data_IF_145076963458
#
_entry.id   IF_145076963458
#
_cell.length_a   1.000
_cell.length_b   1.000
_cell.length_c   1.000
_cell.angle_alpha   90.00
_cell.angle_beta   90.00
_cell.angle_gamma   90.00
#
_symmetry.space_group_name_H-M   'P 1'
#
loop_
_entity.id
_entity.type
_entity.pdbx_description
1 polymer ?
#
# COMPACT_ATOMS: atom_id res chain seq x y z
N UNK A 1 4.88 -1.38 6.51
CA UNK A 1 5.81 -1.76 5.14
C UNK A 1 5.29 -2.26 3.99
N UNK A 2 6.20 -2.22 2.85
CA UNK A 2 5.48 -2.49 1.64
C UNK A 2 5.03 -3.67 0.93
N UNK A 3 4.03 -4.31 0.50
CA UNK A 3 3.57 -5.20 -0.23
C UNK A 3 3.19 -6.44 0.83
N UNK A 4 2.89 -6.30 2.20
CA UNK A 4 1.92 -6.70 3.04
C UNK A 4 0.62 -6.57 3.37
N UNK A 5 -0.31 -6.93 1.69
CA UNK A 5 -1.21 -7.24 1.57
C UNK A 5 -2.42 -5.92 1.85
N UNK A 6 -2.02 -4.86 1.83
CA UNK A 6 -2.69 -3.96 2.62
C UNK A 6 -4.15 -3.75 1.82
N UNK A 7 -4.46 -3.68 0.44
CA UNK A 7 -5.64 -3.97 0.07
C UNK A 7 -6.29 -5.22 0.16
N UNK A 8 -5.73 -6.36 -0.03
CA UNK A 8 -6.43 -7.72 0.87
C UNK A 8 -6.97 -7.43 2.03
N UNK A 9 -5.99 -7.11 3.03
CA UNK A 9 -6.68 -6.46 4.48
C UNK A 9 -7.94 -5.90 4.06
N UNK A 10 -7.70 -5.07 3.79
CA UNK A 10 -9.34 -4.09 3.69
C UNK A 10 -10.10 -4.62 2.94
N UNK A 11 -9.88 -5.35 1.89
CA UNK A 11 -11.10 -6.15 2.03
C UNK A 11 -11.79 -6.64 2.17
N UNK A 12 -11.10 -7.36 3.52
CA UNK A 12 -11.27 -8.26 4.06
C UNK A 12 -11.94 -7.67 5.47
N UNK A 13 -11.84 -6.48 5.84
CA UNK A 13 -12.68 -5.66 6.89
C UNK A 13 -13.86 -5.57 5.99
N UNK A 14 -13.44 -4.89 5.12
CA UNK A 14 -15.15 -3.86 4.53
C UNK A 14 -15.98 -5.64 4.17
N UNK A 15 -15.72 -6.79 4.11
CA UNK A 15 -16.13 -7.83 4.02
C UNK A 15 -17.14 -8.34 5.42
N UNK A 16 -16.23 -7.81 6.30
CA UNK A 16 -16.89 -7.92 7.84
C UNK A 16 -17.45 -6.72 8.46
N UNK A 17 -18.12 -5.64 7.01
CA UNK A 17 -19.09 -5.03 7.60
C UNK A 17 -18.67 -3.50 8.11
N UNK A 18 -16.98 -3.79 8.16
CA UNK A 18 -16.34 -2.18 8.36
C UNK A 18 -16.18 -1.40 7.56
N UNK A 19 -15.96 0.12 7.85
CA UNK A 19 -15.90 1.31 7.14
C UNK A 19 -14.43 1.27 6.81
N UNK A 20 -14.53 1.70 4.97
CA UNK A 20 -13.39 1.29 4.83
C UNK A 20 -12.91 2.38 3.32
N UNK A 21 -12.19 3.02 3.75
CA UNK A 21 -11.85 4.46 2.66
C UNK A 21 -10.35 3.58 2.02
N UNK A 22 -10.88 3.06 0.25
CA UNK A 22 -9.78 2.54 -0.51
C UNK A 22 -9.46 3.70 -1.24
N UNK A 23 -8.46 4.01 -1.22
CA UNK A 23 -8.02 5.55 -1.70
C UNK A 23 -6.99 5.14 -3.14
N UNK A 24 -6.27 4.03 -3.08
CA UNK A 24 -5.97 3.35 -4.09
C UNK A 24 -7.18 3.07 -5.30
N UNK A 25 -7.60 2.31 -4.75
CA UNK A 25 -9.06 2.20 -5.49
C UNK A 25 -9.59 2.74 -6.43
N UNK A 26 -10.01 4.18 -5.72
CA UNK A 26 -10.46 5.55 -5.84
C UNK A 26 -9.70 5.89 -7.09
N UNK A 27 -8.18 5.77 -6.82
CA UNK A 27 -7.30 6.19 -7.96
C UNK A 27 -7.23 5.58 -8.74
N UNK A 28 -7.59 4.45 -9.14
CA UNK A 28 -7.18 3.39 -9.67
C UNK A 28 -5.93 3.47 -9.87
N UNK A 29 -4.64 3.28 -8.94
CA UNK A 29 -3.43 3.19 -9.44
C UNK A 29 -3.06 2.35 -7.44
N UNK A 30 -2.02 1.35 -7.68
CA UNK A 30 -1.58 0.58 -6.68
C UNK A 30 -0.18 1.32 -6.11
N UNK A 31 -0.08 2.58 -5.51
CA UNK A 31 0.64 3.54 -4.78
C UNK A 31 2.01 3.17 -5.09
N UNK A 32 2.45 2.49 -5.97
CA UNK A 32 3.83 2.07 -6.28
C UNK A 32 4.24 1.89 -7.93
N UNK A 33 5.82 2.59 -8.05
CA UNK A 33 6.06 2.38 -9.27
C UNK A 33 5.44 1.48 -10.63
N UNK A 34 5.36 0.36 -10.56
CA UNK A 34 4.62 -0.53 -10.99
C UNK A 34 2.77 -0.32 -11.03
N UNK A 35 2.21 0.70 -10.42
CA UNK A 35 0.83 0.19 -9.72
C UNK A 35 -0.08 0.86 -10.68
N UNK A 36 -0.23 1.07 -12.45
CA UNK A 36 -0.84 1.07 -13.27
C UNK A 36 -1.53 -0.32 -12.88
N UNK A 37 -2.85 0.13 -12.34
CA UNK A 37 -4.13 -0.87 -12.86
C UNK A 37 -4.41 -1.10 -14.54
N UNK A 38 -4.53 -2.01 -14.93
CA UNK A 38 -4.33 -2.48 -16.44
C UNK A 38 -5.69 -1.30 -17.29
N UNK A 39 -5.24 -0.59 -18.03
CA UNK A 39 -5.42 0.13 -18.78
C UNK A 39 -6.91 0.83 -18.56
N UNK A 40 -6.45 1.65 -16.99
CA UNK A 40 -7.88 2.22 -16.76
C UNK A 40 -6.95 3.62 -16.54
N UNK A 41 -7.29 4.63 -16.67
CA UNK A 41 -6.11 6.00 -16.66
C UNK A 41 -7.00 6.71 -14.91
N UNK A 42 -6.37 6.93 -14.35
CA UNK A 42 -6.21 7.78 -13.23
C UNK A 42 -7.70 9.16 -13.17
N UNK A 43 -8.35 9.02 -12.58
CA UNK A 43 -9.48 9.87 -12.73
C UNK A 43 -8.80 11.47 -12.33
N UNK A 44 -9.23 12.63 -12.89
CA UNK A 44 -9.54 13.59 -12.73
C UNK A 44 -9.05 13.85 -11.08
N UNK A 45 -8.20 15.11 -10.97
CA UNK A 45 -8.49 15.23 -9.47
C UNK A 45 -9.74 15.80 -8.74
N UNK A 46 -10.54 16.47 -9.62
CA UNK A 46 -11.71 17.11 -8.82
C UNK A 46 -13.13 15.90 -8.66
N UNK A 47 -12.47 14.58 -9.71
CA UNK A 47 -13.77 13.34 -9.84
C UNK A 47 -13.33 12.73 -8.20
N UNK A 48 -11.46 12.15 -8.76
CA UNK A 48 -11.17 11.54 -6.96
C UNK A 48 -11.59 12.24 -5.92
N UNK A 49 -11.39 13.56 -6.08
CA UNK A 49 -12.12 14.39 -4.56
C UNK A 49 -13.72 13.65 -4.17
N UNK A 50 -14.61 13.84 -5.67
CA UNK A 50 -16.00 13.81 -5.20
C UNK A 50 -16.17 12.18 -5.14
N UNK A 51 -15.36 11.18 -4.99
CA UNK A 51 -15.59 9.62 -5.18
C UNK A 51 -15.33 9.76 -3.77
N UNK A 52 -14.10 10.49 -2.64
CA UNK A 52 -13.78 10.19 -1.35
C UNK A 52 -15.43 10.92 -1.00
N UNK A 53 -15.90 12.05 -1.69
CA UNK A 53 -16.90 12.64 -0.51
C UNK A 53 -18.54 11.98 -0.12
N UNK A 54 -18.22 11.20 -1.69
CA UNK A 54 -19.51 10.06 -2.03
C UNK A 54 -19.18 8.94 -0.73
N UNK A 55 -17.87 8.72 -0.74
CA UNK A 55 -17.56 6.94 0.13
C UNK A 55 -18.00 7.77 1.55
N UNK A 56 -17.59 9.11 2.11
CA UNK A 56 -17.75 9.36 3.31
C UNK A 56 -19.41 9.89 3.80
N UNK A 57 -20.19 10.13 2.53
CA UNK A 57 -21.62 10.22 3.15
C UNK A 57 -22.57 8.94 3.06
N UNK A 58 -21.51 7.76 2.57
CA UNK A 58 -22.18 6.64 3.64
C UNK A 58 -21.83 6.04 4.47
N UNK A 59 -20.89 6.87 5.71
CA UNK A 59 -19.94 6.21 6.61
C UNK A 59 -21.02 6.89 7.93
N UNK A 60 -21.06 5.91 8.74
CA UNK A 60 -21.58 6.22 10.14
C UNK A 60 -20.07 6.93 10.87
N UNK A 61 -20.22 8.44 11.20
CA UNK A 61 -19.88 9.15 11.80
C UNK A 61 -19.53 8.68 13.26
N UNK A 62 -20.12 7.41 13.79
CA UNK A 62 -19.80 7.12 15.27
C UNK A 62 -18.54 5.61 14.85
N UNK A 63 -18.49 5.34 13.78
CA UNK A 63 -17.79 3.62 13.56
C UNK A 63 -16.30 4.76 12.85
N UNK A 64 -15.26 3.50 13.07
CA UNK A 64 -14.63 3.84 13.01
C UNK A 64 -14.08 3.72 11.16
N UNK A 65 -13.36 4.31 10.63
CA UNK A 65 -13.07 4.56 9.20
C UNK A 65 -11.53 3.55 9.31
N UNK A 66 -11.23 2.89 8.62
CA UNK A 66 -10.15 2.00 8.05
C UNK A 66 -9.57 2.74 6.68
N UNK A 67 -8.26 2.78 7.18
CA UNK A 67 -7.92 4.33 5.68
C UNK A 67 -6.60 3.35 5.46
N UNK A 68 -6.15 3.19 4.13
CA UNK A 68 -4.79 2.91 3.62
C UNK A 68 -3.61 3.66 4.23
N UNK A 69 -2.68 3.72 5.02
CA UNK A 69 -1.90 4.75 5.22
C UNK A 69 -0.88 4.92 4.12
N UNK A 70 -1.22 5.78 2.78
CA UNK A 70 -0.92 5.78 1.93
C UNK A 70 -0.04 7.82 1.94
N UNK A 71 0.88 7.85 1.25
CA UNK A 71 1.54 9.19 0.97
C UNK A 71 0.09 10.19 0.62
N UNK A 72 0.84 11.78 0.75
CA UNK A 72 -0.15 12.67 0.48
C UNK A 72 -0.93 12.33 -1.24
N UNK A 73 0.61 11.76 -2.01
CA UNK A 73 0.03 11.41 -3.51
C UNK A 73 0.03 10.27 -3.85
N UNK A 74 -1.06 9.50 -4.33
CA UNK A 74 -1.50 8.75 -5.37
C UNK A 74 -1.01 9.03 -6.49
N UNK A 75 0.51 8.01 -7.68
CA UNK A 75 0.15 9.00 -8.85
C UNK A 75 0.20 10.07 -8.72
N UNK A 76 -0.29 10.75 -10.04
CA UNK A 76 -0.64 11.93 -10.08
C UNK A 76 -1.69 12.91 -9.18
N UNK A 77 -2.12 11.63 -8.57
CA UNK A 77 -3.61 12.59 -7.78
C UNK A 77 -3.29 12.90 -6.40
N UNK A 78 -3.46 13.81 -5.80
CA UNK A 78 -3.36 14.43 -4.28
C UNK A 78 -4.69 14.66 -3.68
N UNK A 79 -3.98 13.76 -2.09
CA UNK A 79 -5.41 13.59 -1.28
C UNK A 79 -5.72 14.54 -0.13
N UNK A 80 -7.02 14.81 -0.37
CA UNK A 80 -7.28 16.41 0.05
C UNK A 80 -6.63 16.79 1.42
N UNK A 81 -6.50 17.90 1.77
CA UNK A 81 -5.44 18.34 2.94
C UNK A 81 -5.54 18.10 4.07
N UNK A 82 -7.08 18.40 4.11
CA UNK A 82 -7.65 18.07 5.36
C UNK A 82 -7.76 16.62 6.10
N UNK A 83 -8.22 15.24 5.04
CA UNK A 83 -8.12 14.18 4.80
C UNK A 83 -6.68 13.36 5.23
N UNK A 84 -5.67 13.79 4.46
CA UNK A 84 -4.27 13.88 5.28
C UNK A 84 -4.13 14.04 6.23
N UNK A 85 -4.28 15.49 6.74
CA UNK A 85 -4.09 15.84 8.04
C UNK A 85 -4.45 14.79 9.78
N UNK A 86 -5.82 14.58 8.96
CA UNK A 86 -6.62 13.66 9.85
C UNK A 86 -5.76 11.92 9.65
N UNK A 87 -5.36 11.52 8.34
CA UNK A 87 -4.58 10.42 8.74
C UNK A 87 -3.57 10.54 9.19
N UNK A 88 -3.04 11.62 9.28
CA UNK A 88 -1.24 11.85 9.87
C UNK A 88 -1.50 11.58 11.29
N UNK A 89 -2.86 12.39 11.97
CA UNK A 89 -3.35 12.25 13.28
C UNK A 89 -3.46 10.92 14.02
N UNK A 90 -4.27 10.35 12.88
CA UNK A 90 -4.58 8.63 13.42
C UNK A 90 -3.64 7.90 13.58
N UNK A 91 -4.45 6.92 14.81
CA UNK A 91 -3.90 5.34 15.01
C UNK A 91 -3.17 4.96 13.75
N UNK A 92 -2.52 4.36 14.02
CA UNK A 92 -1.74 3.41 13.23
C UNK A 92 -1.13 2.23 13.42
N UNK A 93 -1.33 0.84 12.71
CA UNK A 93 -0.99 -0.63 12.70
C UNK A 93 -0.06 -0.43 11.85
N UNK A 94 1.63 -0.72 11.84
CA UNK A 94 2.20 -0.57 11.42
C UNK A 94 2.32 -2.73 11.21
N UNK A 95 1.54 -3.27 9.76
CA UNK A 95 1.52 -4.86 9.86
C UNK A 95 3.27 -5.22 9.45
N UNK A 96 3.70 -5.84 10.46
CA UNK A 96 4.90 -6.62 10.05
C UNK A 96 4.62 -8.17 9.19
N UNK A 97 5.29 -7.97 8.29
CA UNK A 97 5.23 -9.64 7.28
C UNK A 97 6.54 -10.17 6.67
N UNK A 98 6.56 -11.39 7.57
CA UNK A 98 7.78 -12.34 6.80
C UNK A 98 8.44 -11.70 5.38
N UNK A 99 9.51 -11.31 5.14
CA UNK A 99 9.67 -11.07 3.20
C UNK A 99 9.32 -11.92 2.79
N UNK A 100 9.47 -13.24 2.97
CA UNK A 100 9.54 -14.30 1.96
C UNK A 100 7.69 -14.14 1.75
N UNK A 101 6.78 -14.04 2.56
CA UNK A 101 5.47 -13.69 2.09
C UNK A 101 5.33 -12.64 1.04
N UNK A 102 5.72 -11.55 1.74
CA UNK A 102 5.77 -10.41 1.26
C UNK A 102 5.91 -10.61 -0.54
N UNK A 103 7.60 -10.97 -0.93
CA UNK A 103 7.76 -11.52 -2.13
C UNK A 103 6.89 -12.24 -2.91
N UNK A 104 6.05 -13.49 -2.45
CA UNK A 104 5.42 -14.27 -2.84
C UNK A 104 3.64 -13.54 -3.19
N UNK A 105 3.67 -13.06 -2.15
CA UNK A 105 2.28 -11.82 -2.70
C UNK A 105 2.19 -11.11 -3.48
N UNK A 106 3.51 -10.41 -4.03
CA UNK A 106 3.97 -9.20 -4.88
C UNK A 106 3.68 -9.94 -6.13
N UNK A 107 4.68 -11.00 -6.07
CA UNK A 107 4.61 -12.07 -7.24
C UNK A 107 3.43 -12.42 -7.81
N UNK A 108 2.46 -12.87 -6.90
CA UNK A 108 1.16 -13.56 -7.34
C UNK A 108 0.36 -12.57 -7.97
N UNK A 109 0.58 -10.93 -7.11
CA UNK A 109 -0.21 -10.11 -8.03
C UNK A 109 0.38 -9.14 -8.61
N UNK A 110 1.32 -9.15 -9.35
CA UNK A 110 2.07 -8.38 -10.22
C UNK A 110 2.41 -9.21 -10.99
N UNK A 111 1.56 -10.35 -11.63
CA UNK A 111 2.24 -11.17 -12.55
C UNK A 111 2.81 -10.85 -14.26
N UNK A 112 1.83 -9.14 -14.48
CA UNK A 112 2.66 -8.34 -15.80
C UNK A 112 4.56 -8.56 -15.61
N UNK A 113 4.78 -8.24 -14.46
CA UNK A 113 6.29 -8.28 -14.61
C UNK A 113 6.88 -9.15 -15.45
N UNK A 114 5.68 -10.43 -15.57
CA UNK A 114 6.46 -11.19 -16.23
C UNK A 114 6.24 -11.31 -18.09
N UNK A 115 5.48 -10.57 -18.01
CA UNK A 115 4.66 -10.65 -19.42
C UNK A 115 5.15 -9.34 -20.09
N UNK A 116 5.50 -8.10 -20.01
CA UNK A 116 6.52 -7.19 -20.73
C UNK A 116 7.62 -6.82 -20.62
N UNK A 117 9.17 -7.11 -20.63
CA UNK A 117 10.35 -7.17 -20.10
C UNK A 117 10.66 -5.77 -20.57
N UNK A 118 9.93 -4.98 -21.43
CA UNK A 118 10.98 -3.73 -22.10
C UNK A 118 9.70 -2.61 -21.33
N UNK A 119 8.45 -2.51 -21.22
CA UNK A 119 7.90 -2.01 -20.12
C UNK A 119 8.37 -2.40 -18.88
N UNK A 120 8.73 -3.12 -18.24
CA UNK A 120 9.27 -3.24 -16.36
C UNK A 120 10.45 -2.43 -16.79
N UNK A 121 11.55 -2.38 -17.82
CA UNK A 121 13.29 -2.07 -18.05
C UNK A 121 12.71 -0.47 -18.09
N UNK A 122 11.49 -0.22 -19.24
CA UNK A 122 11.96 1.36 -18.93
C UNK A 122 11.66 2.13 -17.73
N UNK A 123 10.30 1.47 -17.00
CA UNK A 123 10.01 1.82 -15.47
C UNK A 123 11.06 1.54 -14.62
N UNK A 124 11.94 0.59 -14.58
CA UNK A 124 13.07 0.43 -13.49
C UNK A 124 14.25 1.91 -14.05
N UNK A 125 14.54 2.30 -15.35
CA UNK A 125 15.19 3.35 -16.14
C UNK A 125 14.49 4.74 -15.52
N UNK A 126 13.40 4.94 -14.74
CA UNK A 126 12.77 5.70 -13.91
C UNK A 126 13.25 6.10 -12.46
N UNK A 127 13.79 4.92 -11.89
CA UNK A 127 14.36 4.92 -10.92
C UNK A 127 15.72 5.41 -10.86
N UNK A 128 16.66 5.66 -12.20
CA UNK A 128 18.03 5.57 -11.99
C UNK A 128 18.47 7.27 -11.50
N UNK A 129 17.15 8.03 -10.96
CA UNK A 129 17.30 9.41 -10.20
C UNK A 129 17.41 8.89 -8.92
N UNK A 130 17.07 8.31 -8.38
CA UNK A 130 16.84 7.51 -6.66
C UNK A 130 18.36 6.55 -6.52
N UNK A 131 18.77 5.64 -7.70
CA UNK A 131 19.72 4.96 -7.27
C UNK A 131 20.74 4.94 -8.20
N UNK A 132 22.12 4.76 -8.11
CA UNK A 132 23.45 4.53 -9.15
C UNK A 132 22.94 3.57 -10.26
N UNK A 133 23.36 3.60 -11.75
CA UNK A 133 23.05 3.21 -12.57
C UNK A 133 23.57 1.67 -12.21
N UNK A 134 24.50 0.84 -11.61
CA UNK A 134 25.12 0.11 -11.30
C UNK A 134 23.93 -0.77 -10.86
N UNK A 135 22.98 -0.30 -10.00
CA UNK A 135 21.87 -0.99 -9.23
C UNK A 135 20.50 -1.41 -9.99
N UNK A 136 20.35 -0.36 -11.02
CA UNK A 136 19.90 -0.26 -11.84
C UNK A 136 19.73 -1.34 -13.08
N UNK A 137 21.02 -2.01 -13.74
CA UNK A 137 21.32 -2.68 -14.32
C UNK A 137 21.76 -4.30 -13.58
N UNK A 138 21.25 -4.18 -12.03
CA UNK A 138 21.13 -5.47 -11.36
C UNK A 138 20.03 -5.43 -11.21
N UNK A 139 19.60 -4.95 -11.04
CA UNK A 139 17.57 -5.14 -11.37
C UNK A 139 17.12 -5.70 -12.25
N UNK A 140 17.67 -4.92 -13.77
CA UNK A 140 17.19 -5.27 -15.37
C UNK A 140 17.68 -6.74 -15.06
N UNK A 141 19.12 -7.06 -14.83
CA UNK A 141 19.62 -8.45 -14.92
C UNK A 141 18.85 -9.62 -14.39
N UNK A 142 18.27 -9.08 -13.16
CA UNK A 142 17.66 -10.18 -12.36
C UNK A 142 16.43 -10.48 -12.91
N UNK A 143 15.72 -9.58 -13.33
CA UNK A 143 14.37 -9.57 -14.36
C UNK A 143 14.58 -10.06 -15.55
N UNK A 144 15.94 -9.59 -16.21
CA UNK A 144 16.01 -10.69 -17.85
C UNK A 144 16.03 -12.33 -17.39
N UNK A 145 16.99 -12.47 -16.07
CA UNK A 145 16.75 -14.08 -15.78
C UNK A 145 15.79 -14.64 -15.68
N UNK A 146 14.50 -13.98 -15.09
CA UNK A 146 13.18 -14.36 -14.11
C UNK A 146 13.92 -14.83 -12.73
N UNK A 147 14.82 -14.30 -12.26
CA UNK A 147 15.28 -14.47 -10.87
C UNK A 147 14.10 -13.26 -9.95
N UNK A 148 13.09 -13.53 -10.03
CA UNK A 148 12.16 -12.90 -9.65
C UNK A 148 11.73 -12.66 -8.20
N UNK A 149 12.18 -14.00 -7.73
CA UNK A 149 12.25 -13.73 -5.96
C UNK A 149 13.10 -12.69 -5.42
N UNK A 150 14.10 -13.08 -5.75
CA UNK A 150 15.53 -11.76 -5.70
C UNK A 150 15.11 -10.53 -6.29
N UNK A 151 14.75 -10.22 -7.52
CA UNK A 151 14.28 -8.89 -7.86
C UNK A 151 13.75 -8.34 -7.09
N UNK A 152 12.46 -9.06 -6.66
CA UNK A 152 11.70 -8.68 -5.69
C UNK A 152 11.79 -7.85 -4.29
N UNK A 153 12.65 -8.85 -3.95
CA UNK A 153 13.14 -8.76 -2.29
C UNK A 153 14.42 -7.46 -2.46
N UNK A 154 14.98 -7.26 -3.41
CA UNK A 154 16.29 -6.73 -4.03
C UNK A 154 15.31 -5.27 -4.16
N UNK A 155 14.45 -5.17 -4.60
CA UNK A 155 13.43 -3.59 -4.78
C UNK A 155 12.65 -3.24 -3.28
N UNK A 156 12.12 -4.00 -2.57
CA UNK A 156 11.79 -4.17 -1.11
C UNK A 156 13.05 -3.72 -0.41
N UNK A 157 13.59 -4.35 -0.29
CA UNK A 157 14.81 -3.97 0.57
C UNK A 157 15.48 -2.56 0.24
N UNK A 158 15.91 -2.44 -0.81
CA UNK A 158 16.86 -1.25 -1.53
C UNK A 158 16.39 0.06 -2.10
N UNK A 159 14.59 0.30 -2.24
CA UNK A 159 14.26 1.17 -2.88
C UNK A 159 12.78 1.40 -1.59
N UNK A 160 11.78 0.55 -1.57
CA UNK A 160 10.00 0.63 -1.13
C UNK A 160 10.36 0.67 0.31
N UNK A 161 11.07 0.01 1.21
CA UNK A 161 11.13 0.33 2.31
C UNK A 161 12.11 1.41 3.10
N UNK A 162 12.87 1.74 2.65
CA UNK A 162 13.88 2.91 3.02
C UNK A 162 12.69 4.08 2.41
N UNK A 163 11.85 3.95 1.31
CA UNK A 163 11.02 5.22 0.64
C UNK A 163 10.02 5.34 2.07
N UNK A 164 9.25 4.26 2.64
CA UNK A 164 8.05 4.16 3.19
C UNK A 164 8.51 4.59 4.81
N UNK A 165 9.75 4.07 5.05
CA UNK A 165 10.32 4.28 6.65
C UNK A 165 10.50 6.10 6.56
N UNK A 166 10.56 6.63 5.53
CA UNK A 166 11.24 8.13 5.43
C UNK A 166 10.06 9.07 5.53
N UNK A 167 8.76 8.35 4.75
CA UNK A 167 7.70 9.02 5.05
C UNK A 167 7.33 9.18 5.72
N UNK A 168 6.79 7.78 6.43
CA UNK A 168 6.51 7.61 7.92
C UNK A 168 6.93 8.71 9.44
N UNK A 169 8.33 8.35 8.86
CA UNK A 169 8.76 9.50 10.03
C UNK A 169 9.01 10.97 10.20
N UNK A 170 8.52 11.25 8.81
CA UNK A 170 8.21 13.03 8.26
C UNK A 170 6.73 13.36 8.92
N UNK A 171 5.84 12.32 9.09
CA UNK A 171 4.51 12.30 9.19
C UNK A 171 4.30 11.96 10.63
N UNK A 172 4.35 11.50 11.41
CA UNK A 172 4.41 10.59 12.64
C UNK A 172 4.17 12.33 13.81
N UNK A 173 2.72 12.72 13.95
CA UNK A 173 2.58 13.83 14.92
C UNK A 173 1.88 13.53 15.97
N UNK A 174 1.53 12.29 16.70
CA UNK A 174 1.57 12.01 17.96
C UNK A 174 0.61 10.96 18.45
N UNK A 175 0.24 9.95 17.30
CA UNK A 175 -0.64 9.02 18.18
C UNK A 175 -0.11 7.96 18.22
N UNK A 176 -1.02 6.74 18.35
CA UNK A 176 -0.06 5.14 19.04
C UNK A 176 0.17 4.65 17.56
N UNK A 177 1.38 4.10 17.31
CA UNK A 177 1.69 3.58 16.23
C UNK A 177 1.64 1.95 16.92
N UNK A 178 0.93 1.43 17.04
CA UNK A 178 1.16 -0.59 16.80
C UNK A 178 1.56 -1.21 16.19
N UNK A 179 2.96 -1.63 16.35
CA UNK A 179 3.43 -2.63 15.55
C UNK A 179 2.96 -3.98 15.58
N UNK A 180 2.29 -4.85 14.60
CA UNK A 180 1.68 -6.07 14.48
C UNK A 180 2.05 -6.90 13.86
N UNK A 181 2.73 -7.87 14.00
CA UNK A 181 3.32 -8.98 13.29
C UNK A 181 1.94 -10.07 12.82
N UNK A 182 2.19 -10.46 11.53
CA UNK A 182 1.26 -11.08 10.85
C UNK A 182 2.13 -12.60 10.31
N UNK A 183 2.01 -13.34 10.87
CA UNK A 183 2.61 -14.26 10.03
C UNK A 183 2.83 -14.89 8.66
N UNK A 184 1.62 -15.08 7.95
CA UNK A 184 1.33 -15.20 6.62
C UNK A 184 -0.08 -14.48 6.47
N UNK A 185 -0.30 -14.42 4.81
CA UNK A 185 -1.55 -14.05 4.30
C UNK A 185 -2.48 -15.08 4.18
N UNK A 186 -2.33 -16.13 4.28
CA UNK A 186 -3.75 -17.21 4.43
C UNK A 186 -4.83 -16.30 5.42
N UNK A 187 -6.04 -17.08 4.80
CA UNK A 187 -7.57 -16.84 5.40
C UNK A 187 -7.58 -16.74 6.93
N UNK A 188 -6.98 -17.87 7.49
CA UNK A 188 -6.89 -18.11 8.72
C UNK A 188 -6.10 -17.27 9.80
N UNK A 189 -4.78 -17.03 9.85
CA UNK A 189 -4.53 -15.88 10.25
C UNK A 189 -4.73 -14.91 9.89
N UNK A 190 -5.08 -14.53 8.79
CA UNK A 190 -5.84 -12.65 8.24
C UNK A 190 -6.95 -12.64 9.15
N UNK A 191 -7.54 -13.68 8.97
CA UNK A 191 -8.88 -13.81 10.06
C UNK A 191 -8.72 -13.38 11.26
N UNK A 192 -7.83 -14.40 12.38
CA UNK A 192 -7.78 -13.94 13.74
C UNK A 192 -7.28 -12.99 13.76
N UNK A 193 -6.27 -12.37 12.69
CA UNK A 193 -5.37 -10.49 13.07
C UNK A 193 -6.11 -9.68 13.16
N UNK A 194 -6.94 -9.95 11.69
CA UNK A 194 -8.19 -8.77 11.75
C UNK A 194 -9.42 -8.89 13.35
N UNK A 195 -9.89 -9.71 13.42
CA UNK A 195 -10.38 -9.83 14.64
C UNK A 195 -9.63 -9.39 16.03
N UNK A 196 -8.40 -9.43 16.51
CA UNK A 196 -8.00 -8.93 17.49
C UNK A 196 -7.88 -7.35 16.94
N UNK A 197 -7.51 -7.57 16.19
CA UNK A 197 -7.32 -5.54 15.38
C UNK A 197 -8.33 -4.67 16.14
N UNK A 198 -9.74 -5.01 15.36
CA UNK A 198 -11.26 -4.64 15.74
C UNK A 198 -11.61 -4.76 17.21
N UNK A 199 -11.29 -5.63 17.54
CA UNK A 199 -11.36 -5.46 19.21
C UNK A 199 -10.82 -4.44 20.21
N UNK A 200 -9.33 -4.52 19.91
CA UNK A 200 -8.23 -3.47 20.48
C UNK A 200 -8.75 -2.06 19.94
N UNK A 201 -8.84 -1.70 18.42
CA UNK A 201 -9.81 -0.62 18.43
C UNK A 201 -11.18 0.04 18.98
N UNK A 202 -12.20 -0.99 19.15
CA UNK A 202 -13.20 -1.10 19.96
C UNK A 202 -13.33 -0.87 21.05
N UNK A 203 -12.15 -1.05 21.74
CA UNK A 203 -11.99 -0.98 23.14
C UNK A 203 -11.22 0.63 23.42
N UNK A 204 -10.99 1.21 22.72
CA UNK A 204 -10.21 2.62 22.81
C UNK A 204 -10.83 3.67 22.10
N UNK A 205 -12.19 3.37 22.01
CA UNK A 205 -13.18 4.02 21.41
C UNK A 205 -14.11 4.70 22.58
N UNK A 206 -13.66 5.39 23.79
CA UNK A 206 -14.49 6.08 24.57
C UNK A 206 -14.23 7.74 24.33
#
# INVERSE_FOLDING_TARGET
MTGCGKTYLLSQLSGRGEQILDLEGLAKHKGSLFGKLDNEDQPSQSYFESLIAKQFRNFDSNRIVWIESESIRIGKLLVPQELFKKMCMSDRYIINLPMQERVNHIIRHYKYFTEDFEELKSRLTLLAKYHPSRKISEWISLAEKGQWQEFVEELLVNHYDPTYTRSQTRHNHGEKTSVVDLDDLSSESVHRFLKNMIEESSAVSI
#
